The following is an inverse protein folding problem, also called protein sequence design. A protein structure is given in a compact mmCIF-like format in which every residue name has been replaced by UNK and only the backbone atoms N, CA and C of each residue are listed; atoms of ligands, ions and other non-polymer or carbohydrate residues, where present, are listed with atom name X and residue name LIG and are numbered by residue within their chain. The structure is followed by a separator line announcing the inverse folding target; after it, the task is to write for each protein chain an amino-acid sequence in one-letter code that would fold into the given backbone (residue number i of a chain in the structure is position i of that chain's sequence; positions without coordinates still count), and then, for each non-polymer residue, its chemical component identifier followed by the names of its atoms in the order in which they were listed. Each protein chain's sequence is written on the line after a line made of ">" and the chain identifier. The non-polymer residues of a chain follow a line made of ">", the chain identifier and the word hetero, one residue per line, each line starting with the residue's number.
data_IF_519316829399
#
_entry.id   IF_519316829399
#
_cell.length_a   1.000
_cell.length_b   1.000
_cell.length_c   1.000
_cell.angle_alpha   90.00
_cell.angle_beta   90.00
_cell.angle_gamma   90.00
#
_symmetry.space_group_name_H-M   'P 1'
#
loop_
_entity.id
_entity.type
_entity.pdbx_description
1 polymer ?
#
# COMPACT_ATOMS: atom_id res chain seq x y z
N UNK A 1 5.56 -19.02 -11.52
CA UNK A 1 5.23 -17.82 -12.38
C UNK A 1 5.54 -16.98 -11.56
N UNK A 2 6.35 -16.21 -11.74
CA UNK A 2 6.29 -14.64 -10.84
C UNK A 2 5.61 -13.71 -10.78
N UNK A 3 4.98 -13.48 -10.08
CA UNK A 3 3.76 -12.32 -10.43
C UNK A 3 4.79 -10.86 -10.94
N UNK A 4 3.80 -10.45 -12.03
CA UNK A 4 4.54 -9.32 -12.60
C UNK A 4 4.47 -8.08 -11.36
N UNK A 5 5.66 -7.66 -11.12
CA UNK A 5 6.00 -6.55 -9.81
C UNK A 5 5.88 -4.91 -10.26
N UNK A 6 6.15 -5.04 -11.57
CA UNK A 6 5.85 -3.74 -12.74
C UNK A 6 5.30 -3.04 -13.54
N UNK A 7 3.92 -3.58 -12.18
CA UNK A 7 1.98 -3.41 -13.02
C UNK A 7 1.38 -2.24 -12.62
N UNK A 8 1.48 -1.12 -13.27
CA UNK A 8 0.65 -0.17 -13.44
C UNK A 8 -0.90 -0.28 -13.62
N UNK A 9 -1.87 -0.38 -12.83
CA UNK A 9 -2.87 -0.85 -13.29
C UNK A 9 -4.08 0.16 -13.55
N UNK A 10 -5.15 0.20 -13.99
CA UNK A 10 -6.17 1.52 -14.19
C UNK A 10 -7.11 0.89 -13.30
N UNK A 11 -8.13 1.52 -12.41
CA UNK A 11 -9.14 1.73 -11.79
C UNK A 11 -9.87 2.63 -12.01
N UNK A 12 -11.18 2.53 -11.38
CA UNK A 12 -12.19 3.77 -11.39
C UNK A 12 -11.90 5.11 -11.10
N UNK A 13 -10.95 4.72 -9.96
CA UNK A 13 -10.40 5.90 -9.20
C UNK A 13 -8.82 6.51 -9.57
N UNK A 14 -8.62 6.59 -11.02
CA UNK A 14 -7.28 6.72 -11.36
C UNK A 14 -6.14 5.50 -11.54
N UNK A 15 -4.87 5.74 -11.93
CA UNK A 15 -3.82 4.68 -12.24
C UNK A 15 -3.33 4.33 -11.00
N UNK A 16 -3.06 2.97 -10.65
CA UNK A 16 -3.03 2.53 -9.28
C UNK A 16 -1.36 1.28 -10.06
N UNK A 17 -0.27 0.89 -8.76
CA UNK A 17 0.17 0.33 -8.95
C UNK A 17 0.80 -0.51 -7.45
N UNK A 18 1.18 -1.64 -7.91
CA UNK A 18 1.84 -2.92 -6.54
C UNK A 18 2.52 -1.90 -6.09
N UNK A 19 2.77 -1.97 -4.70
CA UNK A 19 3.59 -1.47 -3.40
C UNK A 19 4.35 -2.63 -3.03
N UNK A 20 3.30 -3.69 -2.43
CA UNK A 20 4.44 -4.70 -1.99
C UNK A 20 3.51 -6.48 -2.78
N UNK A 21 4.46 -6.95 -2.54
CA UNK A 21 4.60 -8.79 -3.29
C UNK A 21 5.08 -9.59 -1.71
N UNK A 22 4.21 -10.50 -1.67
CA UNK A 22 4.66 -11.51 -0.56
C UNK A 22 6.08 -12.21 -1.58
N UNK A 23 6.93 -12.36 -0.77
CA UNK A 23 7.88 -13.37 -1.43
C UNK A 23 8.33 -14.54 -1.54
N UNK A 24 6.89 -15.51 -0.89
CA UNK A 24 6.99 -16.62 -0.43
C UNK A 24 6.13 -17.23 -1.92
N UNK A 25 4.70 -16.58 -2.47
CA UNK A 25 4.43 -17.11 -3.76
C UNK A 25 3.80 -15.99 -4.30
N UNK A 26 4.69 -14.90 -4.39
CA UNK A 26 4.63 -13.66 -5.31
C UNK A 26 3.15 -13.23 -5.41
N UNK A 27 2.22 -13.14 -4.48
CA UNK A 27 1.02 -12.64 -4.61
C UNK A 27 1.19 -11.10 -3.99
N UNK A 28 0.03 -10.37 -4.42
CA UNK A 28 0.52 -9.04 -4.29
C UNK A 28 -0.29 -8.52 -2.74
N UNK A 29 0.46 -8.06 -2.06
CA UNK A 29 0.13 -7.42 -0.29
C UNK A 29 -0.20 -6.00 -0.47
N UNK A 30 0.37 -5.17 -1.07
CA UNK A 30 -0.12 -3.92 -1.62
C UNK A 30 -0.27 -3.00 -2.81
N UNK A 31 -1.16 -2.48 -2.36
CA UNK A 31 -1.55 -0.96 -3.63
C UNK A 31 -1.38 0.31 -3.21
N UNK A 32 -1.12 1.28 -4.23
CA UNK A 32 -1.61 2.35 -4.07
C UNK A 32 -1.82 3.36 -5.18
N UNK A 33 -2.11 4.38 -5.51
CA UNK A 33 -3.45 5.09 -6.61
C UNK A 33 -2.13 6.03 -6.73
N UNK A 34 -1.80 6.31 -7.85
CA UNK A 34 -0.67 7.73 -8.15
C UNK A 34 -1.53 8.74 -8.25
N UNK A 35 -2.64 9.08 -8.73
CA UNK A 35 -3.28 10.36 -8.22
C UNK A 35 -4.21 11.01 -7.55
N UNK A 36 -4.12 9.68 -6.32
CA UNK A 36 -5.23 10.20 -5.18
C UNK A 36 -4.01 9.43 -3.93
N UNK A 37 -4.27 10.40 -2.91
CA UNK A 37 -3.43 10.19 -1.72
C UNK A 37 -4.20 8.70 -1.02
N UNK A 38 -4.45 7.59 -1.56
CA UNK A 38 -5.21 6.25 -1.05
C UNK A 38 -3.29 5.07 -1.44
N UNK A 39 -3.75 3.98 -0.05
CA UNK A 39 -3.08 3.30 0.04
C UNK A 39 -3.65 2.22 0.52
N UNK A 40 -3.45 0.97 0.10
CA UNK A 40 -3.63 -0.63 1.39
C UNK A 40 -2.60 -1.43 1.51
N UNK A 41 -2.94 -2.24 2.16
CA UNK A 41 -2.25 -3.53 2.29
C UNK A 41 -2.86 -5.24 3.02
N UNK A 42 -2.51 -5.55 2.42
CA UNK A 42 -3.37 -7.19 2.85
C UNK A 42 -3.38 -7.63 4.11
N UNK A 43 -1.84 -7.48 4.99
CA UNK A 43 -1.61 -7.70 5.94
C UNK A 43 -1.92 -6.54 7.25
N UNK A 44 -1.65 -7.12 8.45
CA UNK A 44 -1.98 -6.36 9.36
C UNK A 44 -1.23 -5.71 9.73
N UNK A 45 -1.34 -4.35 9.84
CA UNK A 45 0.25 -3.31 10.52
C UNK A 45 -0.09 -2.96 12.06
N UNK A 46 -1.17 -3.58 12.45
CA UNK A 46 -1.39 -3.03 14.00
C UNK A 46 -0.44 -4.32 14.67
N UNK A 47 0.14 -4.74 14.29
CA UNK A 47 0.58 -6.51 15.06
C UNK A 47 0.22 -6.54 16.35
N UNK A 48 -0.80 -7.37 16.80
CA UNK A 48 -1.03 -7.50 17.91
C UNK A 48 -0.38 -8.84 18.54
N UNK A 49 0.37 -9.44 17.71
CA UNK A 49 1.34 -10.55 18.21
C UNK A 49 2.04 -10.81 17.12
N UNK A 50 3.05 -9.78 15.88
CA UNK A 50 3.85 -9.85 14.95
C UNK A 50 4.73 -8.55 14.85
N UNK A 51 5.53 -9.53 14.16
CA UNK A 51 6.75 -8.12 13.97
C UNK A 51 6.64 -6.49 14.05
N UNK A 52 6.79 -5.39 14.27
CA UNK A 52 6.66 -4.16 14.32
C UNK A 52 6.81 -3.68 12.65
N UNK A 53 7.25 -4.59 11.74
CA UNK A 53 7.70 -3.75 10.62
C UNK A 53 6.75 -3.13 9.52
N UNK A 54 5.32 -3.10 10.10
CA UNK A 54 4.29 -2.68 8.90
C UNK A 54 3.94 -1.21 9.90
N UNK A 55 4.94 -0.69 11.04
CA UNK A 55 3.96 0.45 11.89
C UNK A 55 3.82 1.32 11.17
N UNK A 56 5.11 1.30 10.65
CA UNK A 56 5.26 2.53 9.75
C UNK A 56 4.50 3.46 8.72
N UNK A 57 3.33 2.15 8.30
CA UNK A 57 1.72 2.44 7.66
C UNK A 57 1.13 3.47 8.37
N UNK A 58 0.92 3.24 9.71
CA UNK A 58 -0.31 4.46 10.58
C UNK A 58 0.41 5.65 10.30
N UNK A 59 2.12 5.90 10.78
CA UNK A 59 2.49 6.95 10.22
C UNK A 59 2.99 7.90 8.98
N UNK A 60 2.68 7.18 8.11
CA UNK A 60 2.17 7.88 6.20
C UNK A 60 0.79 7.99 6.20
N UNK A 61 0.02 6.99 7.17
CA UNK A 61 -2.01 7.37 6.83
C UNK A 61 -1.84 8.78 7.25
N UNK A 62 -1.15 8.98 8.32
CA UNK A 62 -1.14 9.98 9.07
C UNK A 62 -0.86 11.84 8.09
N UNK A 63 0.33 11.35 7.65
CA UNK A 63 0.99 11.84 6.92
C UNK A 63 0.32 12.16 5.76
N UNK A 64 -0.33 11.74 5.16
CA UNK A 64 -1.73 11.70 3.92
C UNK A 64 -2.66 12.71 4.13
N UNK A 65 -3.01 12.16 5.74
CA UNK A 65 -4.24 13.31 5.98
C UNK A 65 -3.88 14.38 6.53
N UNK A 66 -2.70 14.63 6.97
CA UNK A 66 -2.17 15.93 7.26
C UNK A 66 -2.11 16.87 6.43
N UNK A 67 -1.43 16.41 4.61
CA UNK A 67 -1.50 17.08 3.87
C UNK A 67 -2.46 17.59 2.90
N UNK A 68 -4.02 17.12 3.51
CA UNK A 68 -5.52 17.85 3.24
C UNK A 68 -5.54 18.70 3.74
N UNK A 69 -4.71 19.37 4.59
CA UNK A 69 -5.12 20.57 5.40
C UNK A 69 -4.78 21.81 5.29
N UNK A 70 -3.47 21.62 4.07
CA UNK A 70 -3.00 22.51 3.02
C UNK A 70 -3.77 22.34 1.95
N UNK A 71 -4.55 23.21 1.63
CA UNK A 71 -5.41 23.74 0.31
C UNK A 71 -5.99 24.97 0.15
#
# INVERSE_FOLDING_TARGET
>A
MKAPTETTFATVYGDGEVTHVCLNDGVVEGLQLLDRPAFSVQYHPEAAAGPHDAAYLFDRFVELMSQKVES
#
